data_IF_914086279597
#
_entry.id   IF_914086279597
#
_cell.length_a   1.000
_cell.length_b   1.000
_cell.length_c   1.000
_cell.angle_alpha   90.00
_cell.angle_beta   90.00
_cell.angle_gamma   90.00
#
_symmetry.space_group_name_H-M   'P 1'
#
loop_
_entity.id
_entity.type
_entity.pdbx_description
1 polymer ?
#
# COMPACT_ATOMS: atom_id res chain seq x y z
N UNK A 1 -14.34 0.92 -7.05
CA UNK A 1 -13.92 1.50 -5.83
C UNK A 1 -12.58 -0.07 -5.81
N UNK A 2 -12.07 0.25 -5.58
CA UNK A 2 -10.99 -0.64 -4.63
C UNK A 2 -10.67 -0.91 -3.38
N UNK A 3 -10.40 -2.10 -3.03
CA UNK A 3 -10.15 -1.76 -1.20
C UNK A 3 -8.49 -1.56 -0.92
N UNK A 4 -8.07 -0.86 -0.10
CA UNK A 4 -7.04 -0.40 0.18
C UNK A 4 -6.47 -1.24 0.87
N UNK A 5 -4.89 -2.30 0.91
CA UNK A 5 -4.73 -3.33 1.55
C UNK A 5 -3.93 -2.71 2.75
N UNK A 6 -4.08 -1.79 3.09
CA UNK A 6 -3.22 -1.03 4.86
C UNK A 6 -4.52 -0.64 5.44
N UNK A 7 -5.34 -0.01 5.25
CA UNK A 7 -6.60 0.29 5.87
C UNK A 7 -8.16 -0.28 5.38
N UNK A 8 -8.14 -0.62 4.51
CA UNK A 8 -9.42 -1.80 4.46
C UNK A 8 -10.68 -0.52 3.67
N UNK A 9 -9.91 0.73 3.47
CA UNK A 9 -10.77 1.30 2.84
C UNK A 9 -11.59 1.27 1.51
N UNK A 10 -12.69 1.45 1.03
CA UNK A 10 -12.68 1.34 -0.87
C UNK A 10 -12.98 2.01 -1.12
N UNK A 11 -12.24 3.37 -1.29
CA UNK A 11 -11.67 4.76 -1.71
C UNK A 11 -10.68 4.50 -3.17
N UNK A 12 -10.11 3.47 -3.26
CA UNK A 12 -9.32 3.73 -3.98
C UNK A 12 -10.34 3.69 -5.36
N UNK A 13 -9.13 4.41 -6.60
CA UNK A 13 -10.22 4.45 -8.02
C UNK A 13 -9.49 3.85 -9.05
N UNK A 14 -8.38 3.37 -8.61
CA UNK A 14 -7.10 2.18 -9.66
C UNK A 14 -6.91 1.01 -8.82
N UNK A 15 -6.90 -0.14 -9.58
CA UNK A 15 -6.30 -1.26 -8.39
C UNK A 15 -4.30 -0.93 -7.65
N UNK A 16 -4.73 -0.97 -6.63
CA UNK A 16 -3.06 -1.15 -5.65
C UNK A 16 -1.94 -1.50 -7.04
N UNK A 17 -1.89 -2.62 -7.61
CA UNK A 17 -1.40 -3.51 -8.34
C UNK A 17 -2.14 -3.75 -9.55
N UNK A 18 -1.33 -4.18 -10.85
CA UNK A 18 -1.96 -5.54 -12.25
C UNK A 18 -2.35 -6.35 -11.77
N UNK A 19 -2.08 -7.24 -10.63
CA UNK A 19 -2.74 -8.28 -10.09
C UNK A 19 -3.39 -7.85 -8.73
N UNK A 20 -4.57 -7.25 -8.96
CA UNK A 20 -5.39 -7.26 -7.85
C UNK A 20 -6.89 -8.03 -7.45
N UNK A 21 -7.34 -8.73 -6.77
CA UNK A 21 -6.11 -8.82 -5.46
C UNK A 21 -5.30 -9.77 -5.47
N UNK A 22 -4.35 -10.08 -4.70
CA UNK A 22 -3.75 -11.11 -4.84
C UNK A 22 -3.82 -12.30 -4.88
N UNK A 23 -3.60 -13.40 -4.85
CA UNK A 23 -3.52 -14.66 -5.49
C UNK A 23 -3.85 -15.24 -3.85
N UNK A 24 -5.27 -16.28 -3.51
CA UNK A 24 -4.88 -17.15 -2.12
C UNK A 24 -3.59 -17.70 -1.98
N UNK A 25 -3.33 -17.15 -0.15
CA UNK A 25 -2.28 -17.76 0.33
C UNK A 25 -0.42 -17.13 -0.40
N UNK A 26 -1.10 -15.67 -1.18
CA UNK A 26 0.54 -15.05 -1.87
C UNK A 26 1.49 -15.00 -0.06
N UNK A 27 2.73 -14.86 0.09
CA UNK A 27 3.29 -14.40 0.34
C UNK A 27 3.95 -12.94 -0.15
N UNK A 28 3.17 -12.39 0.23
CA UNK A 28 3.80 -10.44 -0.38
C UNK A 28 5.01 -9.81 0.52
N UNK A 29 6.17 -9.36 0.29
CA UNK A 29 6.72 -8.54 0.64
C UNK A 29 7.29 -7.77 -0.43
N UNK A 30 7.11 -6.58 -0.03
CA UNK A 30 8.19 -5.58 -1.01
C UNK A 30 9.26 -5.50 -1.33
N UNK A 31 9.77 -4.80 -2.51
CA UNK A 31 8.64 -4.21 -2.99
C UNK A 31 7.48 -5.42 -3.86
N UNK A 32 6.13 -4.85 -3.83
CA UNK A 32 5.34 -5.58 -4.55
C UNK A 32 5.17 -5.88 -5.79
N UNK A 33 5.91 -4.94 -6.43
CA UNK A 33 5.52 -5.06 -8.14
C UNK A 33 6.37 -6.14 -8.80
N UNK A 34 7.42 -6.75 -8.14
CA UNK A 34 8.22 -8.18 -8.28
C UNK A 34 6.63 -9.33 -8.13
N UNK A 35 5.96 -9.03 -7.80
CA UNK A 35 4.95 -10.17 -7.66
C UNK A 35 3.28 -9.86 -8.21
N UNK A 36 3.02 -8.87 -7.81
CA UNK A 36 1.74 -7.76 -8.33
C UNK A 36 1.52 -7.13 -9.97
N UNK A 37 2.65 -7.03 -10.30
CA UNK A 37 3.01 -5.94 -11.74
C UNK A 37 3.23 -4.84 -10.97
N UNK A 38 2.86 -4.08 -12.49
CA UNK A 38 2.70 -3.09 -11.91
C UNK A 38 1.98 -1.99 -11.05
N UNK A 39 2.68 -0.75 -10.28
CA UNK A 39 1.73 0.16 -9.54
C UNK A 39 0.75 0.55 -10.19
N UNK A 40 0.05 0.90 -9.23
CA UNK A 40 -0.98 2.02 -9.68
C UNK A 40 -0.26 4.01 -9.42
N UNK A 41 0.79 3.39 -8.51
CA UNK A 41 1.40 4.98 -7.93
C UNK A 41 0.08 6.07 -7.45
N UNK A 42 -1.06 4.86 -7.02
CA UNK A 42 -2.37 5.66 -6.34
C UNK A 42 -2.14 6.03 -4.72
N UNK A 43 -2.17 7.33 -4.24
CA UNK A 43 -2.25 7.45 -2.78
C UNK A 43 -3.78 7.33 -2.46
N UNK A 44 -3.42 6.25 -1.45
CA UNK A 44 -5.02 6.07 -0.72
C UNK A 44 -5.56 7.63 0.05
N UNK A 45 -6.87 7.83 -0.26
CA UNK A 45 -7.11 8.86 0.09
C UNK A 45 -7.28 8.74 2.19
N UNK A 46 -7.59 7.36 2.45
CA UNK A 46 -7.74 7.75 4.15
C UNK A 46 -6.40 7.79 4.52
N UNK A 47 -5.72 6.54 4.32
CA UNK A 47 -4.35 5.90 5.03
C UNK A 47 -2.95 6.61 4.81
N UNK A 48 -3.08 7.38 3.51
CA UNK A 48 -1.67 7.75 2.78
C UNK A 48 -1.00 7.33 1.89
N UNK A 49 -1.06 5.91 2.12
CA UNK A 49 -0.17 4.81 1.65
C UNK A 49 0.01 5.43 -0.49
N UNK A 50 1.31 5.28 -0.27
CA UNK A 50 1.74 5.31 -2.11
C UNK A 50 2.14 4.58 -2.93
N UNK A 51 1.23 3.47 -3.33
CA UNK A 51 1.26 2.34 -4.18
C UNK A 51 2.46 2.76 -5.19
N UNK A 52 4.04 1.92 -4.70
CA UNK A 52 5.06 1.53 -5.35
C UNK A 52 6.45 2.96 -4.99
N UNK A 53 5.47 3.42 -4.50
CA UNK A 53 6.69 4.29 -4.15
C UNK A 53 7.06 4.25 -2.76
N UNK A 54 6.07 3.90 -1.79
CA UNK A 54 6.02 3.83 -0.11
C UNK A 54 6.83 2.48 0.17
N UNK A 55 6.60 1.45 -0.64
CA UNK A 55 6.92 -0.19 -1.19
C UNK A 55 8.02 -0.24 -1.88
N UNK A 56 8.63 0.59 -2.44
CA UNK A 56 9.73 0.65 -3.27
C UNK A 56 10.34 1.96 -3.34
N UNK A 57 10.73 2.51 -2.68
CA UNK A 57 11.57 4.05 -2.06
C UNK A 57 12.69 4.49 -3.16
N UNK A 58 13.12 3.27 -3.61
CA UNK A 58 14.61 3.13 -4.36
C UNK A 58 15.75 3.82 -3.64
N UNK A 59 16.80 3.90 -4.58
CA UNK A 59 17.83 5.06 -3.64
C UNK A 59 18.27 3.70 -1.95
N UNK A 60 18.51 4.53 -0.84
CA UNK A 60 18.54 3.55 0.16
C UNK A 60 17.63 4.25 1.16
N UNK A 61 17.10 4.57 0.76
CA UNK A 61 15.12 4.37 1.87
C UNK A 61 15.10 2.66 2.02
N UNK A 62 14.41 2.22 3.09
CA UNK A 62 13.76 0.68 3.50
C UNK A 62 12.70 1.21 2.74
N UNK A 63 12.04 0.32 1.90
CA UNK A 63 10.55 -0.06 1.74
C UNK A 63 9.49 -0.29 3.27
N UNK A 64 8.38 0.06 3.01
CA UNK A 64 7.29 -0.44 4.17
C UNK A 64 6.67 -1.23 3.64
N UNK A 65 6.41 -2.41 3.99
CA UNK A 65 5.36 -3.50 3.36
C UNK A 65 3.74 -2.58 4.33
N UNK A 66 3.22 -3.04 3.67
CA UNK A 66 1.62 -2.96 4.15
C UNK A 66 1.56 -3.38 6.02
N UNK A 67 1.63 -4.29 6.35
CA UNK A 67 1.88 -4.67 7.40
C UNK A 67 2.13 -3.42 8.49
N UNK A 68 3.54 -3.15 8.35
CA UNK A 68 4.56 -2.15 8.91
C UNK A 68 3.99 -1.05 8.65
N UNK A 69 3.52 -0.25 7.75
CA UNK A 69 2.49 0.83 7.24
C UNK A 69 1.18 0.92 8.29
N UNK A 70 0.91 -0.13 7.98
CA UNK A 70 -0.88 -0.30 9.16
C UNK A 70 -0.27 -0.37 10.41
N UNK A 71 0.60 -0.81 11.27
CA UNK A 71 0.84 -0.60 12.40
C UNK A 71 1.52 0.91 12.84
N UNK A 72 2.20 1.39 12.23
CA UNK A 72 2.56 3.32 12.73
C UNK A 72 1.40 3.30 12.40
N UNK A 73 0.75 3.68 11.32
CA UNK A 73 -0.58 4.62 10.97
C UNK A 73 -1.68 4.38 12.27
N UNK A 74 -1.52 2.80 12.87
CA UNK A 74 -2.84 2.53 13.70
C UNK A 74 -2.34 3.41 15.02
N UNK A 75 -0.93 3.10 15.15
CA UNK A 75 0.24 3.54 16.57
C UNK A 75 -0.77 5.10 16.60
N UNK A 76 -0.95 6.07 15.46
CA UNK A 76 -1.08 7.26 15.41
C UNK A 76 -2.57 7.57 15.93
N UNK A 77 -3.49 6.61 15.91
CA UNK A 77 -4.78 6.61 15.71
C UNK A 77 -5.41 6.71 14.60
N UNK A 78 -4.63 6.06 13.33
CA UNK A 78 -5.63 6.03 12.54
C UNK A 78 -6.05 7.50 11.26
N UNK A 79 -5.15 8.64 11.74
CA UNK A 79 -5.52 9.68 11.00
C UNK A 79 -6.02 9.74 9.52
N UNK A 80 -6.64 10.24 9.03
CA UNK A 80 -7.46 10.85 7.82
C UNK A 80 -6.25 11.22 7.04
N UNK A 81 -5.82 11.29 5.88
CA UNK A 81 -4.69 11.78 4.62
C UNK A 81 -3.10 11.54 5.24
N UNK A 82 -3.07 10.93 5.95
CA UNK A 82 -1.55 10.50 6.24
C UNK A 82 -0.48 11.19 5.70
N UNK A 83 -0.29 12.02 6.04
CA UNK A 83 0.94 13.11 5.71
C UNK A 83 2.41 13.01 6.39
N UNK A 84 2.93 11.83 6.24
CA UNK A 84 4.30 11.53 7.04
C UNK A 84 5.62 12.06 6.04
#
# INVERSE_FOLDING_TARGET
MFECPVCGSEELTAKPYETWPPPDGATLTPPYEDYLGRPSYEVCPNCGFEFGNDDNPGGNASPASFAEYRAEWSAEGSPRCWNR
#
